data_IF_367996214357
#
_entry.id   IF_367996214357
#
_cell.length_a   1.000
_cell.length_b   1.000
_cell.length_c   1.000
_cell.angle_alpha   90.00
_cell.angle_beta   90.00
_cell.angle_gamma   90.00
#
_symmetry.space_group_name_H-M   'P 1'
#
loop_
_entity.id
_entity.type
_entity.pdbx_description
1 polymer ?
#
# COMPACT_ATOMS: atom_id res chain seq x y z
N UNK A 1 -13.32 -3.11 -16.06
CA UNK A 1 -12.24 -2.12 -15.62
C UNK A 1 -11.87 -1.39 -14.07
N UNK A 2 -10.73 -1.12 -14.07
CA UNK A 2 -10.83 -0.72 -12.47
C UNK A 2 -11.75 1.14 -12.19
N UNK A 3 -12.38 0.97 -11.36
CA UNK A 3 -12.73 2.29 -10.94
C UNK A 3 -11.78 3.30 -10.42
N UNK A 4 -11.84 4.40 -10.72
CA UNK A 4 -11.42 5.33 -10.22
C UNK A 4 -11.40 6.25 -9.22
N UNK A 5 -10.53 6.65 -8.25
CA UNK A 5 -10.34 7.84 -7.34
C UNK A 5 -9.88 8.46 -7.30
N UNK A 6 -10.16 9.98 -7.25
CA UNK A 6 -9.41 11.56 -7.43
C UNK A 6 -8.85 11.17 -5.48
N UNK A 7 -7.87 11.39 -5.20
CA UNK A 7 -7.11 10.74 -4.39
C UNK A 7 -6.57 12.13 -3.63
N UNK A 8 -6.94 13.32 -3.30
CA UNK A 8 -6.85 14.54 -2.39
C UNK A 8 -6.41 14.34 -1.36
N UNK A 9 -5.11 14.07 -1.18
CA UNK A 9 -4.47 14.26 0.33
C UNK A 9 -4.71 14.39 1.46
N UNK A 10 -5.51 15.92 1.42
CA UNK A 10 -6.10 16.70 2.19
C UNK A 10 -7.33 15.80 2.86
N UNK A 11 -8.10 15.00 1.78
CA UNK A 11 -9.21 14.31 2.77
C UNK A 11 -9.00 13.58 3.64
N UNK A 12 -8.05 12.82 3.38
CA UNK A 12 -7.69 11.55 3.89
C UNK A 12 -6.48 11.66 4.94
N UNK A 13 -5.47 12.79 5.37
CA UNK A 13 -4.12 13.12 5.70
C UNK A 13 -4.40 14.83 6.65
N UNK A 14 -4.10 14.71 7.88
CA UNK A 14 -4.05 16.40 8.69
C UNK A 14 -2.96 16.40 7.69
N UNK A 15 -2.73 18.05 7.85
CA UNK A 15 -1.19 18.68 6.83
C UNK A 15 -0.98 19.37 7.98
N UNK A 16 0.38 19.57 8.17
CA UNK A 16 1.02 20.57 8.87
C UNK A 16 2.17 20.71 8.57
N UNK A 17 2.61 22.25 8.74
CA UNK A 17 3.98 22.78 8.29
C UNK A 17 5.28 22.08 8.41
N UNK A 18 5.72 21.49 8.10
CA UNK A 18 7.06 20.80 7.82
C UNK A 18 8.27 22.01 7.93
N UNK A 19 8.83 22.65 8.99
CA UNK A 19 9.78 23.46 9.53
C UNK A 19 11.49 23.30 8.66
N UNK A 20 11.41 21.97 8.38
CA UNK A 20 12.92 21.83 7.95
C UNK A 20 12.41 21.84 6.60
N UNK A 21 11.25 21.87 5.66
CA UNK A 21 11.75 21.88 4.40
C UNK A 21 10.79 23.24 3.65
N UNK A 22 9.91 23.60 4.73
CA UNK A 22 9.86 25.10 4.74
C UNK A 22 8.27 25.21 3.82
N UNK A 23 7.46 23.51 3.79
CA UNK A 23 6.41 23.21 3.28
C UNK A 23 5.32 22.87 4.02
N UNK A 24 3.71 22.91 3.66
CA UNK A 24 2.95 22.23 4.37
C UNK A 24 2.86 20.79 3.69
N UNK A 25 2.67 19.69 4.87
CA UNK A 25 2.75 18.21 4.21
C UNK A 25 2.07 17.57 5.61
N UNK A 26 1.24 16.30 4.36
CA UNK A 26 1.01 15.68 5.02
C UNK A 26 1.32 14.91 6.58
N UNK A 27 0.90 14.99 7.46
CA UNK A 27 1.41 14.22 8.35
C UNK A 27 0.57 12.97 8.34
N UNK A 28 2.07 11.68 9.33
CA UNK A 28 1.33 10.49 9.11
C UNK A 28 2.22 9.52 10.26
N UNK A 29 1.84 8.31 10.81
CA UNK A 29 2.41 7.52 11.33
C UNK A 29 3.21 6.36 10.24
N UNK A 30 4.59 6.56 10.25
CA UNK A 30 5.44 6.24 9.38
C UNK A 30 6.01 4.75 10.51
N UNK A 31 6.04 3.56 9.35
CA UNK A 31 6.75 2.63 10.27
C UNK A 31 7.57 2.04 9.05
N UNK A 32 9.04 1.77 9.42
CA UNK A 32 9.94 1.07 8.29
C UNK A 32 10.15 -0.46 8.67
N UNK A 33 10.13 -1.02 7.69
CA UNK A 33 9.99 -2.52 7.31
C UNK A 33 11.43 -2.90 6.75
N UNK A 34 12.16 -4.23 7.32
CA UNK A 34 13.22 -4.84 6.60
C UNK A 34 12.71 -5.59 5.58
N UNK A 35 13.07 -5.23 4.25
CA UNK A 35 12.35 -6.05 3.30
C UNK A 35 12.35 -7.70 3.18
N UNK A 36 13.94 -8.04 3.31
CA UNK A 36 14.12 -9.42 3.16
C UNK A 36 13.17 -10.00 4.34
N UNK A 37 12.90 -9.19 5.78
CA UNK A 37 12.24 -10.03 6.60
C UNK A 37 10.80 -10.34 6.24
N UNK A 38 10.01 -8.79 5.31
CA UNK A 38 8.88 -8.84 5.16
C UNK A 38 8.72 -9.66 3.66
N UNK A 39 9.61 -10.11 2.93
CA UNK A 39 9.61 -10.98 1.75
C UNK A 39 9.73 -12.17 2.17
N UNK A 40 10.87 -12.92 2.95
CA UNK A 40 10.64 -14.34 3.71
C UNK A 40 9.26 -14.38 4.46
N UNK A 41 8.60 -13.60 5.41
CA UNK A 41 7.08 -13.50 5.81
C UNK A 41 6.20 -14.08 4.52
N UNK A 42 5.77 -13.31 3.74
CA UNK A 42 5.02 -13.30 2.00
C UNK A 42 5.61 -14.31 1.74
N UNK A 43 7.12 -15.09 1.76
CA UNK A 43 6.79 -16.41 0.73
C UNK A 43 6.42 -17.73 1.63
N UNK A 44 6.32 -17.60 3.15
CA UNK A 44 5.83 -18.79 4.16
C UNK A 44 4.47 -19.03 4.01
N UNK A 45 3.21 -18.16 3.37
CA UNK A 45 1.95 -17.73 3.04
C UNK A 45 1.91 -18.01 1.85
N UNK A 46 3.04 -17.94 0.67
CA UNK A 46 3.10 -17.97 -1.00
C UNK A 46 2.42 -16.99 -1.49
N UNK A 47 2.44 -15.80 -0.40
CA UNK A 47 2.10 -14.51 -0.82
C UNK A 47 3.58 -13.50 -1.53
N UNK A 48 3.22 -12.71 -2.31
CA UNK A 48 4.00 -11.68 -3.00
C UNK A 48 3.71 -10.64 -1.97
N UNK A 49 4.77 -9.78 -1.63
CA UNK A 49 5.14 -8.72 -1.25
C UNK A 49 3.86 -7.90 -1.00
N UNK A 50 3.37 -7.79 -2.25
CA UNK A 50 1.93 -6.54 -2.29
C UNK A 50 1.02 -7.36 -1.68
N UNK A 51 0.84 -8.67 -2.25
CA UNK A 51 -0.57 -9.30 -1.23
C UNK A 51 -0.24 -9.55 0.24
N UNK A 52 1.18 -9.91 0.94
CA UNK A 52 1.34 -10.03 2.19
C UNK A 52 0.89 -8.40 3.06
N UNK A 53 1.47 -7.46 2.49
CA UNK A 53 1.27 -6.20 2.92
C UNK A 53 -0.09 -5.45 2.66
N UNK A 54 -0.92 -5.77 1.71
CA UNK A 54 -2.18 -5.28 1.47
C UNK A 54 -3.10 -6.66 2.71
N UNK A 55 -2.76 -7.67 2.96
CA UNK A 55 -3.11 -8.57 4.13
C UNK A 55 -3.21 -8.27 5.00
N UNK A 56 -2.01 -7.93 5.38
CA UNK A 56 -1.70 -7.67 6.42
C UNK A 56 -2.39 -6.15 7.38
N UNK A 57 -2.64 -5.15 6.23
CA UNK A 57 -3.04 -3.98 6.16
C UNK A 57 -4.65 -3.72 6.70
N UNK A 58 -5.37 -4.92 5.77
CA UNK A 58 -6.48 -5.61 6.06
C UNK A 58 -6.94 -5.89 7.36
N UNK A 59 -6.14 -6.95 7.66
CA UNK A 59 -6.73 -8.07 9.23
C UNK A 59 -6.67 -6.69 10.69
N UNK A 60 -6.05 -5.36 10.16
CA UNK A 60 -5.71 -4.82 11.18
C UNK A 60 -7.05 -3.98 11.20
N UNK A 61 -7.81 -4.00 10.31
CA UNK A 61 -9.39 -2.93 10.72
C UNK A 61 -10.10 -4.08 10.27
N UNK A 62 -10.13 -5.09 10.10
CA UNK A 62 -11.40 -6.47 10.07
C UNK A 62 -12.28 -6.41 11.24
N UNK A 63 -11.52 -6.15 12.60
CA UNK A 63 -12.43 -5.69 13.69
C UNK A 63 -13.80 -4.84 14.11
N UNK A 64 -14.06 -4.08 12.99
CA UNK A 64 -15.81 -3.72 12.86
C UNK A 64 -15.44 -1.95 13.22
N UNK A 65 -14.18 -1.61 13.21
CA UNK A 65 -14.13 0.09 13.25
C UNK A 65 -14.26 0.76 12.47
N UNK A 66 -16.02 1.70 12.48
CA UNK A 66 -16.02 2.41 11.61
C UNK A 66 -14.84 3.93 11.71
N UNK A 67 -14.13 3.91 10.87
CA UNK A 67 -13.38 4.56 10.73
C UNK A 67 -13.30 5.59 9.44
N UNK A 68 -12.96 6.71 9.49
CA UNK A 68 -13.03 8.29 8.83
C UNK A 68 -12.71 7.73 7.29
N UNK A 69 -11.75 7.15 7.57
CA UNK A 69 -10.79 6.49 6.17
C UNK A 69 -9.27 6.56 6.55
N UNK A 70 -9.08 5.43 6.30
CA UNK A 70 -7.43 5.84 6.19
C UNK A 70 -6.18 5.32 5.24
N UNK A 71 -5.55 5.82 5.15
CA UNK A 71 -4.94 6.16 3.50
C UNK A 71 -3.40 5.39 4.26
N UNK A 72 -2.85 4.11 3.42
CA UNK A 72 -1.68 3.88 3.77
C UNK A 72 -1.14 4.55 2.28
N UNK A 73 0.30 4.88 3.15
CA UNK A 73 1.43 4.98 1.31
C UNK A 73 2.42 4.48 1.68
N UNK A 74 3.28 4.30 0.70
CA UNK A 74 4.53 3.49 0.53
C UNK A 74 5.63 4.07 -0.38
N UNK A 75 6.58 4.37 0.50
CA UNK A 75 8.01 5.00 0.04
C UNK A 75 9.11 3.82 0.55
N UNK A 76 9.70 3.37 -0.54
CA UNK A 76 10.97 2.15 -0.76
C UNK A 76 12.42 3.07 -0.13
N UNK A 77 12.83 2.29 0.37
CA UNK A 77 14.04 3.49 1.25
C UNK A 77 15.39 1.93 0.99
N UNK A 78 16.73 2.55 0.82
CA UNK A 78 17.86 1.77 0.63
C UNK A 78 17.14 0.57 1.82
N UNK A 79 17.43 -0.83 1.47
CA UNK A 79 16.97 -2.19 1.93
C UNK A 79 16.06 -1.80 2.82
N UNK A 80 15.22 -1.23 2.63
CA UNK A 80 14.06 -0.72 3.92
C UNK A 80 12.70 -0.38 3.25
N UNK A 81 11.84 -0.69 3.80
CA UNK A 81 10.14 0.47 3.11
C UNK A 81 9.72 1.28 4.01
N UNK A 82 9.14 2.44 4.34
CA UNK A 82 8.41 2.66 4.72
C UNK A 82 6.92 2.65 4.53
N UNK A 83 6.19 2.29 5.47
CA UNK A 83 4.71 2.50 5.24
C UNK A 83 4.04 3.16 5.88
N UNK A 84 3.45 4.09 5.64
CA UNK A 84 2.88 5.71 6.24
C UNK A 84 1.23 5.70 6.53
N UNK A 85 0.84 5.69 7.50
CA UNK A 85 -0.41 5.52 8.06
C UNK A 85 -0.98 6.99 7.80
N UNK A 86 -2.37 7.70 7.65
CA UNK A 86 -3.07 8.67 7.66
C UNK A 86 -4.10 8.78 7.60
N UNK A 87 -4.78 9.63 8.60
CA UNK A 87 -6.10 9.99 8.58
C UNK A 87 -6.63 11.20 8.57
N UNK A 88 -7.36 11.20 8.72
CA UNK A 88 -8.23 13.17 8.64
C UNK A 88 -8.31 12.75 10.54
N UNK A 89 -8.93 11.90 11.20
CA UNK A 89 -9.28 11.40 12.57
C UNK A 89 -8.04 11.01 12.95
N UNK A 90 -6.88 10.92 13.82
CA UNK A 90 -5.61 10.83 14.28
C UNK A 90 -6.31 9.39 15.56
N UNK A 91 -7.34 9.83 15.64
CA UNK A 91 -7.72 7.87 16.75
C UNK A 91 -8.13 7.33 15.82
N UNK A 92 -8.09 7.18 14.40
CA UNK A 92 -8.12 5.84 13.63
C UNK A 92 -6.92 5.30 13.57
N UNK A 93 -5.79 6.02 13.37
CA UNK A 93 -4.63 5.56 13.67
C UNK A 93 -3.84 4.65 14.65
N UNK A 94 -4.51 5.22 15.97
CA UNK A 94 -4.12 5.07 17.11
C UNK A 94 -4.09 3.68 17.30
N UNK A 95 -5.06 2.92 17.25
CA UNK A 95 -5.49 1.77 17.31
C UNK A 95 -3.96 0.77 16.49
N UNK A 96 -4.06 1.41 15.59
CA UNK A 96 -3.48 0.24 14.43
C UNK A 96 -1.66 0.39 15.02
N UNK A 97 -1.29 1.55 15.88
CA UNK A 97 0.31 2.05 15.78
C UNK A 97 0.89 0.84 16.97
N UNK A 98 0.41 0.55 17.60
CA UNK A 98 0.77 -0.73 18.53
C UNK A 98 0.78 -2.26 18.22
N UNK A 99 -0.54 -2.74 17.21
CA UNK A 99 -0.32 -3.84 16.21
C UNK A 99 0.69 -4.16 14.71
N UNK A 100 1.06 -2.79 14.82
CA UNK A 100 1.91 -2.81 13.51
C UNK A 100 3.27 -2.91 13.74
N UNK A 101 3.72 -2.57 15.16
CA UNK A 101 5.05 -2.60 15.74
C UNK A 101 5.12 -4.58 16.21
N UNK A 102 4.20 -5.05 16.15
CA UNK A 102 4.74 -6.46 16.47
C UNK A 102 4.95 -7.32 14.63
N UNK A 103 5.01 -6.71 13.28
CA UNK A 103 5.05 -7.26 12.24
C UNK A 103 6.63 -7.46 12.00
N UNK A 104 6.90 -8.93 11.19
CA UNK A 104 8.13 -8.76 10.77
C UNK A 104 8.69 -8.01 10.51
N UNK A 105 9.96 -7.85 10.80
CA UNK A 105 11.17 -6.05 10.22
C UNK A 105 10.65 -4.94 10.94
N UNK A 106 9.42 -5.02 11.48
CA UNK A 106 9.70 -3.18 12.23
C UNK A 106 10.48 -2.90 12.94
N UNK A 107 10.65 -1.07 12.56
CA UNK A 107 11.74 -0.54 13.03
C UNK A 107 10.58 0.69 13.22
N UNK A 108 10.48 0.97 14.86
CA UNK A 108 9.89 2.26 14.75
C UNK A 108 10.89 3.49 14.88
N UNK A 109 11.04 3.85 13.68
CA UNK A 109 11.85 4.83 12.96
C UNK A 109 10.32 6.07 13.06
N UNK A 110 10.25 6.94 13.61
CA UNK A 110 9.36 7.84 14.81
C UNK A 110 9.64 9.09 13.44
N UNK A 111 8.70 9.09 12.61
CA UNK A 111 8.64 10.41 11.37
C UNK A 111 7.14 10.77 11.21
N UNK A 112 6.90 12.06 11.80
CA UNK A 112 5.48 12.75 11.94
C UNK A 112 4.70 13.21 10.55
N UNK A 113 6.12 12.75 9.68
CA UNK A 113 5.35 13.67 8.08
C UNK A 113 5.83 12.18 7.50
N UNK A 114 4.63 12.06 6.29
CA UNK A 114 4.85 11.31 4.91
C UNK A 114 5.87 11.63 4.59
N UNK A 115 6.86 10.94 3.97
CA UNK A 115 7.78 10.67 3.03
C UNK A 115 7.45 11.30 1.79
N UNK A 116 8.03 12.17 0.83
CA UNK A 116 7.55 12.87 -0.71
C UNK A 116 7.53 12.13 -1.24
N UNK A 117 8.29 10.91 -1.33
CA UNK A 117 8.47 9.86 -2.54
C UNK A 117 7.53 8.88 -2.10
N UNK A 118 6.49 9.10 -0.98
CA UNK A 118 5.59 8.05 -1.23
C UNK A 118 4.78 7.50 -1.83
N UNK A 119 4.31 6.45 -2.34
CA UNK A 119 3.19 6.74 -3.43
C UNK A 119 2.14 5.75 -3.16
N UNK A 120 0.61 6.53 -3.06
CA UNK A 120 -0.75 5.91 -2.28
C UNK A 120 -0.49 4.43 -2.57
N UNK A 121 -1.05 3.36 -1.71
CA UNK A 121 -0.99 2.07 -1.65
C UNK A 121 -2.07 1.47 -1.09
N UNK A 122 -2.75 2.18 -0.33
CA UNK A 122 -4.13 0.88 -0.47
C UNK A 122 -4.63 2.63 1.03
N UNK A 123 -6.20 2.57 0.67
CA UNK A 123 -7.17 2.87 1.08
C UNK A 123 -8.24 2.43 1.74
N UNK A 124 -8.37 1.99 3.49
CA UNK A 124 -9.08 1.46 3.60
C UNK A 124 -10.83 2.53 4.22
N UNK A 125 -11.43 2.62 3.84
CA UNK A 125 -13.14 3.12 3.89
C UNK A 125 -14.45 2.37 3.86
N UNK A 126 -15.30 2.88 4.49
CA UNK A 126 -16.73 2.34 4.46
C UNK A 126 -16.23 0.81 4.36
N UNK A 127 -16.00 -0.03 5.34
CA UNK A 127 -15.49 -1.45 5.72
C UNK A 127 -14.85 -2.23 4.46
N UNK A 128 -14.29 -1.59 3.64
CA UNK A 128 -13.76 -2.40 2.17
C UNK A 128 -12.50 -1.53 1.64
N UNK A 129 -11.41 -2.38 1.29
CA UNK A 129 -10.33 -2.29 1.10
C UNK A 129 -9.90 -1.93 -0.10
N UNK A 130 -9.43 -0.73 -0.41
CA UNK A 130 -8.98 -0.25 -1.67
C UNK A 130 -7.63 -0.69 -2.06
N UNK A 131 -7.04 -1.45 -2.75
CA UNK A 131 -5.42 -1.08 -3.69
C UNK A 131 -5.53 -0.12 -4.49
N UNK A 132 -4.92 0.57 -4.54
CA UNK A 132 -4.65 1.96 -5.11
C UNK A 132 -3.31 1.66 -6.15
N UNK A 133 -3.91 2.25 -7.21
CA UNK A 133 -2.79 1.97 -8.49
C UNK A 133 -2.73 3.44 -8.96
N UNK A 134 -1.97 4.26 -8.12
CA UNK A 134 -1.38 5.58 -9.14
C UNK A 134 -1.33 5.77 -10.82
N UNK A 135 -1.56 6.31 -11.81
CA UNK A 135 -1.34 6.44 -13.03
C UNK A 135 -2.09 7.87 -13.03
N UNK A 136 -1.45 8.24 -14.07
CA UNK A 136 -2.01 9.81 -14.94
C UNK A 136 -3.00 9.43 -15.92
N UNK A 137 -2.60 8.66 -16.83
CA UNK A 137 -3.95 8.24 -17.60
C UNK A 137 -4.27 6.95 -18.06
N UNK A 138 -5.03 5.59 -17.52
CA UNK A 138 -5.00 4.16 -17.47
C UNK A 138 -5.24 3.75 -19.27
N UNK A 139 -4.48 3.00 -19.67
CA UNK A 139 -5.21 2.83 -20.54
C UNK A 139 -6.20 1.63 -20.48
N UNK A 140 -7.07 0.86 -21.56
CA UNK A 140 -7.46 -0.05 -20.74
C UNK A 140 -7.02 -1.14 -21.21
N UNK A 141 -6.41 -1.44 -22.31
CA UNK A 141 -5.50 -2.61 -23.47
C UNK A 141 -4.31 -3.03 -22.83
N UNK A 142 -3.46 -1.99 -21.67
CA UNK A 142 -2.26 -1.90 -21.43
C UNK A 142 -2.37 -2.99 -20.40
N UNK A 143 -1.14 -3.92 -20.31
CA UNK A 143 -0.66 -4.21 -18.64
C UNK A 143 -0.14 -3.65 -17.75
N UNK A 144 -0.13 -3.57 -16.62
CA UNK A 144 0.34 -2.97 -15.53
C UNK A 144 0.98 -3.71 -14.58
N UNK A 145 2.36 -3.68 -13.92
CA UNK A 145 2.67 -4.12 -12.99
C UNK A 145 3.37 -3.18 -12.00
N UNK A 146 3.21 -3.36 -10.81
CA UNK A 146 3.99 -2.84 -9.78
C UNK A 146 5.32 -3.45 -9.28
N UNK A 147 6.29 -2.79 -9.20
CA UNK A 147 7.65 -3.30 -8.70
C UNK A 147 7.28 -2.55 -7.14
N UNK A 148 7.63 -3.21 -6.23
CA UNK A 148 7.72 -3.01 -4.86
C UNK A 148 8.83 -3.56 -4.18
N UNK A 149 10.12 -3.61 -5.22
CA UNK A 149 11.47 -3.92 -5.06
C UNK A 149 12.43 -3.45 -5.21
N UNK A 150 13.09 -3.13 -6.76
CA UNK A 150 14.25 -2.43 -6.84
C UNK A 150 14.07 -0.95 -7.20
N UNK A 151 12.68 -0.91 -8.08
CA UNK A 151 12.37 0.61 -7.87
C UNK A 151 11.65 1.20 -7.28
N UNK A 152 11.51 0.43 -5.80
CA UNK A 152 10.58 1.52 -4.76
C UNK A 152 9.54 1.66 -5.00
N UNK A 153 8.82 1.01 -5.58
CA UNK A 153 7.30 1.35 -5.00
C UNK A 153 6.85 2.44 -5.84
N UNK A 154 8.04 3.20 -6.80
CA UNK A 154 7.05 4.75 -7.09
C UNK A 154 6.66 4.35 -8.81
N UNK A 155 6.76 2.77 -9.20
CA UNK A 155 6.74 2.67 -10.96
C UNK A 155 5.55 1.77 -10.97
N UNK A 156 4.19 2.06 -10.98
CA UNK A 156 3.76 1.68 -12.26
C UNK A 156 3.72 1.26 -13.15
N UNK A 157 4.44 0.47 -14.01
CA UNK A 157 4.78 0.27 -15.31
C UNK A 157 3.62 -0.50 -16.07
N UNK A 158 3.69 0.37 -17.37
CA UNK A 158 3.49 -0.63 -18.44
C UNK A 158 3.98 -1.74 -18.93
N UNK A 159 4.00 -3.18 -19.23
CA UNK A 159 4.68 -4.16 -19.47
C UNK A 159 4.05 -4.68 -20.71
N UNK A 160 4.72 -5.84 -21.39
CA UNK A 160 4.27 -6.71 -22.41
C UNK A 160 3.38 -7.44 -21.37
N UNK A 161 2.38 -8.25 -22.29
CA UNK A 161 1.48 -9.11 -21.49
C UNK A 161 2.38 -10.43 -21.59
N UNK A 162 3.81 -10.86 -21.99
CA UNK A 162 4.12 -11.84 -21.58
C UNK A 162 4.90 -11.73 -19.47
N UNK A 163 5.30 -10.69 -19.96
CA UNK A 163 5.88 -10.22 -18.38
C UNK A 163 4.35 -10.28 -17.50
N UNK A 164 3.34 -9.33 -17.85
CA UNK A 164 2.12 -9.77 -17.38
C UNK A 164 1.94 -11.03 -16.56
N UNK A 165 1.89 -11.91 -16.83
CA UNK A 165 1.82 -13.20 -16.99
C UNK A 165 2.65 -13.88 -16.44
N UNK A 166 4.02 -13.95 -16.37
CA UNK A 166 4.79 -14.30 -15.71
C UNK A 166 4.97 -13.78 -13.85
N UNK A 167 4.36 -12.40 -14.08
CA UNK A 167 4.54 -12.12 -12.61
C UNK A 167 3.04 -12.51 -12.10
N UNK A 168 1.92 -12.79 -12.51
CA UNK A 168 0.75 -13.35 -12.33
C UNK A 168 0.68 -14.51 -11.69
N UNK A 169 1.33 -15.83 -12.50
CA UNK A 169 1.37 -16.77 -12.42
C UNK A 169 2.78 -17.24 -11.43
N UNK A 170 3.75 -16.41 -11.08
CA UNK A 170 4.76 -16.99 -10.22
C UNK A 170 5.43 -16.34 -9.36
N UNK A 171 4.67 -15.86 -8.37
CA UNK A 171 4.87 -15.46 -7.29
C UNK A 171 5.96 -15.16 -6.66
N UNK A 172 6.46 -16.81 -6.55
CA UNK A 172 7.69 -16.89 -5.84
C UNK A 172 8.95 -16.21 -6.48
N UNK A 173 8.97 -16.97 -7.88
CA UNK A 173 10.05 -16.32 -8.38
C UNK A 173 9.76 -14.32 -8.25
N UNK A 174 8.55 -13.67 -8.89
CA UNK A 174 8.61 -12.36 -8.74
C UNK A 174 7.79 -11.55 -7.52
N UNK A 175 8.39 -11.62 -6.77
CA UNK A 175 7.73 -11.75 -5.04
C UNK A 175 7.73 -10.27 -4.83
N UNK A 176 8.71 -9.68 -5.21
CA UNK A 176 8.54 -7.97 -5.94
C UNK A 176 7.83 -7.53 -6.45
N UNK A 177 6.79 -7.44 -7.43
CA UNK A 177 5.94 -7.67 -8.44
C UNK A 177 4.69 -7.61 -7.75
N UNK A 178 3.88 -6.79 -8.39
CA UNK A 178 2.35 -7.23 -8.28
C UNK A 178 1.98 -6.82 -9.76
N UNK A 179 1.06 -7.62 -10.49
CA UNK A 179 0.26 -7.26 -11.41
C UNK A 179 -1.08 -6.91 -11.42
N UNK A 180 -1.14 -5.44 -12.10
CA UNK A 180 -2.50 -5.28 -11.75
C UNK A 180 -3.60 -5.26 -12.51
N UNK A 181 -4.77 -6.10 -11.15
CA UNK A 181 -5.48 -7.04 -12.25
C UNK A 181 -6.55 -6.06 -13.11
N UNK A 182 -7.39 -6.86 -13.60
CA UNK A 182 -8.05 -6.29 -14.78
C UNK A 182 -9.99 -6.46 -14.29
N UNK A 183 -9.74 -7.28 -13.90
CA UNK A 183 -11.11 -7.25 -12.26
C UNK A 183 -11.15 -6.14 -11.39
N UNK A 184 -11.75 -5.77 -10.92
CA UNK A 184 -12.19 -4.72 -9.35
C UNK A 184 -11.84 -5.16 -8.25
N UNK A 185 -12.63 -6.90 -8.37
CA UNK A 185 -12.48 -7.46 -7.33
C UNK A 185 -11.33 -8.60 -7.30
N UNK A 186 -10.31 -8.95 -6.25
CA UNK A 186 -9.70 -10.21 -5.92
C UNK A 186 -9.73 -10.54 -4.70
N UNK A 187 -8.90 -11.35 -4.02
CA UNK A 187 -9.03 -11.69 -2.69
C UNK A 187 -7.93 -12.73 -2.65
N UNK A 188 -7.35 -12.27 -1.37
CA UNK A 188 -6.04 -12.96 -0.96
C UNK A 188 -6.26 -14.01 0.43
N UNK A 189 -5.86 -15.45 -0.08
CA UNK A 189 -5.99 -16.00 1.10
C UNK A 189 -4.96 -15.58 2.19
N UNK A 190 -5.47 -15.46 3.45
CA UNK A 190 -4.65 -15.11 4.16
C UNK A 190 -5.11 -15.86 5.84
N UNK A 191 -4.25 -16.37 6.72
CA UNK A 191 -3.90 -16.75 7.73
C UNK A 191 -5.58 -17.45 7.77
N UNK A 192 -5.86 -18.56 7.24
CA UNK A 192 -6.67 -19.17 6.84
C UNK A 192 -8.28 -18.86 6.47
N UNK A 193 -8.19 -17.17 6.27
CA UNK A 193 -9.58 -16.22 5.65
C UNK A 193 -9.38 -16.22 4.32
N UNK A 194 -10.29 -15.53 3.86
CA UNK A 194 -10.15 -14.41 2.42
C UNK A 194 -10.76 -13.36 2.05
N UNK A 195 -9.21 -12.74 2.30
CA UNK A 195 -9.53 -10.67 2.15
C UNK A 195 -10.01 -10.12 0.87
N UNK A 196 -10.99 -9.99 0.84
CA UNK A 196 -11.46 -9.19 -0.47
C UNK A 196 -10.67 -7.46 -0.23
N UNK A 197 -10.08 -7.78 -1.80
CA UNK A 197 -9.91 -7.03 -2.21
C UNK A 197 -10.36 -5.97 -3.22
N UNK A 198 -10.47 -4.46 -2.92
CA UNK A 198 -11.10 -3.57 -4.68
C UNK A 198 -10.11 -2.82 -5.08
N UNK A 199 -9.60 -2.63 -6.20
CA UNK A 199 -8.24 -2.55 -7.29
C UNK A 199 -9.09 -1.18 -7.46
N UNK A 200 -8.55 0.46 -7.38
CA UNK A 200 -8.69 1.61 -8.00
C UNK A 200 -7.86 1.76 -9.11
N UNK A 201 -7.99 2.33 -9.74
CA UNK A 201 -6.74 3.64 -10.39
C UNK A 201 -7.27 5.15 -9.58
N UNK A 202 -5.79 5.48 -9.42
CA UNK A 202 -6.04 6.76 -8.77
C UNK A 202 -4.96 7.91 -9.58
N UNK A 203 -5.35 9.46 -8.99
CA UNK A 203 -4.63 10.42 -9.47
C UNK A 203 -4.28 10.88 -7.94
N UNK A 204 -2.81 11.40 -7.62
CA UNK A 204 -2.54 12.51 -6.60
C UNK A 204 -3.40 13.66 -6.85
N UNK A 205 -3.76 14.24 -6.72
CA UNK A 205 -3.82 15.92 -6.68
C UNK A 205 -3.43 16.69 -5.61
#
# INVERSE_FOLDING_TARGET
>A
MLPYIDLRLANYCKVAFNYCLGLAMPIGYSLWFDREALRAAGKVLNLNLDEYLTALFFSLWSGGKNVSGVLAVYAAIPRRSALSLCSSDPADVQAIRETWKTLPGCLELRHDFIPQTAAPYALYKDQALYRLHPVTQPERAAFYVWDLGDCLGNFLQEVDKAFYFRVLNDKNTYSEYAAVPKNPGTSIPYQGGVIPVQHAWCTVM
#
